data_IF_272066172756
#
_entry.id   IF_272066172756
#
_cell.length_a   1.000
_cell.length_b   1.000
_cell.length_c   1.000
_cell.angle_alpha   90.00
_cell.angle_beta   90.00
_cell.angle_gamma   90.00
#
_symmetry.space_group_name_H-M   'P 1'
#
loop_
_entity.id
_entity.type
_entity.pdbx_description
1 polymer ?
#
# COMPACT_ATOMS: atom_id res chain seq x y z
N UNK A 1 -8.93 0.02 16.81
CA UNK A 1 -8.34 0.39 15.20
C UNK A 1 -9.27 1.04 14.64
N UNK A 2 -10.85 0.79 14.73
CA UNK A 2 -11.55 1.20 13.97
C UNK A 2 -12.65 1.69 15.41
N UNK A 3 -12.46 2.53 16.17
CA UNK A 3 -12.81 2.63 17.36
C UNK A 3 -14.26 4.17 17.04
N UNK A 4 -13.53 4.38 16.32
CA UNK A 4 -14.55 5.52 15.92
C UNK A 4 -16.10 5.39 15.66
N UNK A 5 -17.11 6.50 16.25
CA UNK A 5 -18.23 6.23 16.06
C UNK A 5 -18.77 6.19 14.60
N UNK A 6 -20.03 5.45 14.03
CA UNK A 6 -20.26 5.31 13.03
C UNK A 6 -20.44 6.06 12.75
N UNK A 7 -20.72 7.25 12.85
CA UNK A 7 -20.63 8.90 12.46
C UNK A 7 -19.26 9.33 11.42
N UNK A 8 -19.07 9.42 12.27
CA UNK A 8 -17.00 9.79 12.12
C UNK A 8 -16.46 9.33 11.19
N UNK A 9 -16.87 7.85 11.12
CA UNK A 9 -16.69 7.05 10.16
C UNK A 9 -16.89 7.21 8.57
N UNK A 10 -18.71 7.38 8.29
CA UNK A 10 -19.20 7.63 7.50
C UNK A 10 -18.47 9.32 6.67
N UNK A 11 -18.36 10.65 7.67
CA UNK A 11 -17.56 11.56 7.70
C UNK A 11 -16.36 11.19 7.17
N UNK A 12 -15.72 10.50 7.92
CA UNK A 12 -14.35 10.17 7.48
C UNK A 12 -13.68 9.89 5.81
N UNK A 13 -14.95 8.84 5.39
CA UNK A 13 -15.29 8.13 4.05
C UNK A 13 -15.78 9.23 3.03
N UNK A 14 -16.67 9.91 3.09
CA UNK A 14 -16.81 11.48 2.45
C UNK A 14 -15.50 12.15 2.28
N UNK A 15 -14.83 12.50 3.42
CA UNK A 15 -13.64 13.03 3.05
C UNK A 15 -12.60 12.30 2.86
N UNK A 16 -12.84 11.09 2.57
CA UNK A 16 -11.86 9.74 1.70
C UNK A 16 -12.17 10.11 -0.16
N UNK A 17 -13.68 9.77 -0.29
CA UNK A 17 -13.91 10.19 -1.65
C UNK A 17 -13.84 11.48 -1.88
N UNK A 18 -13.76 12.33 -1.00
CA UNK A 18 -13.54 14.17 -1.69
C UNK A 18 -12.15 14.00 -2.34
N UNK A 19 -11.50 13.09 -1.22
CA UNK A 19 -9.61 13.59 -1.39
C UNK A 19 -9.41 12.83 -2.96
N UNK A 20 -9.85 11.43 -3.07
CA UNK A 20 -10.35 10.89 -4.20
C UNK A 20 -10.26 11.57 -5.51
N UNK A 21 -11.61 12.35 -5.51
CA UNK A 21 -11.92 13.35 -6.42
C UNK A 21 -10.61 14.37 -6.78
N UNK A 22 -10.38 15.04 -5.90
CA UNK A 22 -9.08 16.17 -6.07
C UNK A 22 -7.75 15.51 -6.49
N UNK A 23 -7.51 14.32 -6.26
CA UNK A 23 -6.58 14.01 -6.68
C UNK A 23 -6.53 13.33 -8.41
N UNK A 24 -7.83 12.70 -8.20
CA UNK A 24 -8.29 12.46 -9.98
C UNK A 24 -7.88 13.44 -10.64
N UNK A 25 -8.73 14.63 -10.22
CA UNK A 25 -9.17 15.69 -10.90
C UNK A 25 -7.36 16.82 -11.65
N UNK A 26 -6.65 16.28 -10.50
CA UNK A 26 -5.06 16.67 -10.80
C UNK A 26 -4.31 16.12 -11.63
N UNK A 27 -4.70 14.62 -11.58
CA UNK A 27 -3.85 13.62 -12.36
C UNK A 27 -4.11 13.75 -14.04
N UNK A 28 -5.88 14.00 -14.20
CA UNK A 28 -6.71 14.19 -15.22
C UNK A 28 -5.92 14.68 -16.75
N UNK A 29 -5.18 15.77 -16.29
CA UNK A 29 -4.42 15.95 -17.09
C UNK A 29 -3.49 15.40 -17.64
N UNK A 30 -2.44 15.02 -16.67
CA UNK A 30 -1.44 13.79 -16.94
C UNK A 30 -1.82 12.28 -17.69
N UNK A 31 -3.06 12.34 -17.63
CA UNK A 31 -3.20 10.96 -18.31
C UNK A 31 -3.48 10.61 -19.92
N UNK A 32 -3.73 12.23 -20.41
CA UNK A 32 -3.62 12.56 -21.84
C UNK A 32 -2.34 12.63 -22.60
N UNK A 33 -1.21 12.65 -21.67
CA UNK A 33 0.08 12.48 -21.79
C UNK A 33 0.30 10.87 -22.32
N UNK A 34 1.35 10.61 -23.03
CA UNK A 34 1.36 9.35 -23.76
C UNK A 34 3.18 8.67 -22.62
N UNK A 35 3.77 9.76 -22.50
CA UNK A 35 4.77 8.96 -21.58
C UNK A 35 5.40 8.15 -20.50
N UNK A 36 3.74 8.31 -20.03
CA UNK A 36 4.52 8.11 -18.35
C UNK A 36 2.72 7.05 -17.88
N UNK A 37 1.91 6.94 -19.22
CA UNK A 37 0.32 6.39 -18.38
C UNK A 37 0.53 5.20 -17.66
N UNK A 38 1.53 3.95 -18.13
CA UNK A 38 1.37 3.30 -17.30
C UNK A 38 1.23 3.07 -15.28
N UNK A 39 2.65 3.79 -15.55
CA UNK A 39 2.90 4.04 -13.91
C UNK A 39 1.84 5.23 -13.19
N UNK A 40 1.32 6.20 -13.52
CA UNK A 40 0.22 6.95 -13.69
C UNK A 40 -1.42 5.99 -13.19
N UNK A 41 -1.38 5.22 -13.84
CA UNK A 41 -2.37 4.20 -13.94
C UNK A 41 -2.02 3.64 -12.34
N UNK A 42 -1.29 3.35 -11.96
CA UNK A 42 -1.37 2.94 -11.27
C UNK A 42 -1.63 3.52 -9.46
N UNK A 43 -1.00 4.94 -9.81
CA UNK A 43 -1.57 5.68 -8.76
C UNK A 43 -2.76 6.30 -8.55
N UNK A 44 -3.53 6.01 -9.73
CA UNK A 44 -4.88 6.38 -10.24
C UNK A 44 -5.68 5.00 -9.42
N UNK A 45 -4.99 3.57 -9.60
CA UNK A 45 -5.90 2.09 -8.87
C UNK A 45 -5.55 2.17 -7.75
N UNK A 46 -3.98 2.86 -7.29
CA UNK A 46 -4.13 2.91 -5.70
C UNK A 46 -4.68 3.98 -5.26
N UNK A 47 -4.93 5.34 -5.67
CA UNK A 47 -5.59 6.11 -4.92
C UNK A 47 -7.38 6.14 -4.74
N UNK A 48 -7.93 5.34 -5.60
CA UNK A 48 -8.96 4.43 -5.73
C UNK A 48 -8.98 3.53 -5.02
N UNK A 49 -8.48 2.75 -4.79
CA UNK A 49 -8.64 1.99 -3.69
C UNK A 49 -8.39 2.14 -2.41
N UNK A 50 -7.87 2.76 -1.82
CA UNK A 50 -7.59 4.20 -0.82
C UNK A 50 -8.85 4.68 -0.45
N UNK A 51 -9.34 5.06 -1.41
CA UNK A 51 -10.85 5.83 -0.72
C UNK A 51 -11.89 4.80 -0.68
N UNK A 52 -11.95 4.04 -1.92
CA UNK A 52 -12.71 2.31 -1.88
C UNK A 52 -12.86 1.70 -0.72
N UNK A 53 -12.37 1.16 -0.30
CA UNK A 53 -11.70 -0.34 0.64
C UNK A 53 -11.65 0.18 2.03
N UNK A 54 -11.53 1.72 2.58
CA UNK A 54 -12.66 2.16 3.81
C UNK A 54 -13.97 1.58 3.72
N UNK A 55 -14.60 1.51 2.79
CA UNK A 55 -15.87 1.51 3.08
C UNK A 55 -16.08 -0.12 2.93
N UNK A 56 -15.38 -1.09 3.58
CA UNK A 56 -15.32 -2.55 4.10
C UNK A 56 -15.78 -2.35 5.55
N UNK A 57 -15.28 -0.93 5.98
CA UNK A 57 -15.31 -0.94 7.28
C UNK A 57 -16.67 -0.51 7.68
N UNK A 58 -17.46 -0.31 7.19
CA UNK A 58 -18.81 0.18 6.95
C UNK A 58 -20.36 -1.02 7.07
N UNK A 59 -19.41 -2.33 6.44
CA UNK A 59 -20.27 -3.87 6.15
C UNK A 59 -21.06 -4.20 7.37
N UNK A 60 -20.63 -3.63 8.85
CA UNK A 60 -21.59 -4.49 10.13
C UNK A 60 -21.82 -3.49 10.88
N UNK A 61 -22.84 -4.02 11.87
CA UNK A 61 -23.80 -2.81 12.49
C UNK A 61 -23.15 -3.37 14.09
N UNK A 62 -24.35 -3.01 14.95
CA UNK A 62 -24.12 -3.33 16.47
C UNK A 62 -24.60 -4.17 16.88
N UNK A 63 -25.40 -5.32 16.34
CA UNK A 63 -25.71 -6.16 16.50
C UNK A 63 -25.60 -7.81 15.73
N UNK A 64 -24.48 -7.43 14.73
CA UNK A 64 -23.39 -8.42 13.59
C UNK A 64 -23.16 -8.89 14.81
N UNK A 65 -22.68 -10.61 14.10
CA UNK A 65 -21.90 -11.25 14.91
C UNK A 65 -19.79 -11.16 14.74
N UNK A 66 -19.64 -11.37 16.19
CA UNK A 66 -18.55 -10.96 16.05
C UNK A 66 -17.39 -11.35 14.94
N UNK A 67 -17.45 -12.64 14.83
CA UNK A 67 -16.79 -13.16 13.49
C UNK A 67 -16.74 -12.41 12.07
N UNK A 68 -18.01 -11.61 11.78
CA UNK A 68 -18.36 -10.93 10.94
C UNK A 68 -17.87 -10.04 11.17
N UNK A 69 -18.02 -9.41 12.26
CA UNK A 69 -17.48 -8.09 12.76
C UNK A 69 -15.75 -8.14 12.06
N UNK A 70 -15.04 -9.20 12.65
CA UNK A 70 -13.61 -9.24 13.14
C UNK A 70 -13.29 -9.50 11.09
N UNK A 71 -14.05 -9.97 10.61
CA UNK A 71 -13.79 -9.97 8.83
C UNK A 71 -13.40 -8.81 8.27
N UNK A 72 -14.96 -8.44 8.22
CA UNK A 72 -14.82 -6.80 7.84
C UNK A 72 -13.77 -5.74 8.23
N UNK A 73 -13.53 -5.76 9.74
CA UNK A 73 -12.44 -5.17 10.26
C UNK A 73 -10.94 -5.66 9.74
N UNK A 74 -10.97 -6.37 9.46
CA UNK A 74 -9.66 -7.06 8.98
C UNK A 74 -9.35 -6.46 7.43
N UNK A 75 -10.21 -5.99 6.55
CA UNK A 75 -9.93 -5.21 5.33
C UNK A 75 -10.00 -4.08 5.24
N UNK A 76 -10.28 -3.59 6.46
CA UNK A 76 -9.66 -1.91 6.73
C UNK A 76 -8.33 -1.88 7.39
N UNK A 77 -7.81 -2.74 8.57
CA UNK A 77 -6.93 -2.78 9.20
C UNK A 77 -5.87 -3.58 8.27
N UNK A 78 -6.13 -4.14 8.18
CA UNK A 78 -4.77 -5.15 7.17
C UNK A 78 -5.06 -4.64 5.77
N UNK A 79 -6.02 -4.97 5.11
CA UNK A 79 -5.49 -4.86 3.86
C UNK A 79 -5.81 -3.42 3.45
N UNK A 80 -6.56 -2.67 3.69
CA UNK A 80 -6.54 -1.03 3.41
C UNK A 80 -5.19 -0.59 4.00
N UNK A 81 -4.74 -0.48 5.41
CA UNK A 81 -3.77 0.25 6.34
C UNK A 81 -2.05 -0.33 5.13
N UNK A 82 -2.02 -1.80 5.30
CA UNK A 82 -1.02 -2.27 4.70
C UNK A 82 -1.10 -2.70 3.54
N UNK A 83 -1.91 -3.27 2.97
CA UNK A 83 -1.61 -3.78 1.34
C UNK A 83 -1.93 -2.13 0.65
N UNK A 84 -3.21 -1.68 0.65
CA UNK A 84 -2.95 -0.80 -0.24
C UNK A 84 -1.95 0.53 0.00
N UNK A 85 -1.51 0.81 1.17
CA UNK A 85 -0.92 2.14 1.47
C UNK A 85 0.73 1.74 0.62
N UNK A 86 1.21 0.80 1.11
CA UNK A 86 2.30 0.05 0.55
C UNK A 86 2.29 0.63 -0.97
N UNK A 87 1.35 -0.19 -1.85
CA UNK A 87 1.44 0.13 -3.11
C UNK A 87 1.30 1.16 -3.70
N UNK A 88 0.27 2.35 -2.66
CA UNK A 88 0.29 3.69 -2.82
C UNK A 88 1.81 4.27 -3.26
N UNK A 89 2.29 4.53 -2.19
CA UNK A 89 3.80 5.22 -1.34
C UNK A 89 4.48 4.40 -2.49
N UNK A 90 4.71 2.97 -2.63
CA UNK A 90 5.60 2.42 -4.01
C UNK A 90 5.37 3.09 -5.19
N UNK A 91 4.27 3.25 -5.70
CA UNK A 91 4.15 3.66 -6.80
C UNK A 91 4.36 4.94 -7.04
N UNK A 92 3.95 6.43 -6.05
CA UNK A 92 4.17 7.89 -5.87
C UNK A 92 6.20 7.81 -5.72
N UNK A 93 6.19 7.14 -4.83
CA UNK A 93 7.88 7.03 -4.49
C UNK A 93 8.57 7.00 -5.61
N UNK A 94 7.93 6.21 -6.94
CA UNK A 94 8.55 5.66 -8.04
C UNK A 94 8.40 6.78 -8.87
N UNK A 95 7.32 6.92 -9.00
CA UNK A 95 6.86 8.34 -9.88
C UNK A 95 7.64 9.41 -9.76
N UNK A 96 8.04 9.94 -8.28
CA UNK A 96 9.16 11.02 -8.30
C UNK A 96 10.26 10.90 -8.55
N UNK A 97 10.32 9.80 -8.35
CA UNK A 97 12.16 8.81 -8.96
C UNK A 97 12.00 9.49 -10.10
N UNK A 98 11.50 8.84 -11.36
CA UNK A 98 11.18 8.96 -12.44
C UNK A 98 11.35 10.62 -12.68
N UNK A 99 10.28 11.19 -12.26
CA UNK A 99 10.40 12.64 -12.50
C UNK A 99 11.55 13.57 -12.13
N UNK A 100 12.56 12.78 -11.40
CA UNK A 100 13.78 13.71 -11.04
C UNK A 100 14.81 12.87 -11.91
N UNK A 101 14.37 12.04 -12.96
CA UNK A 101 15.59 11.50 -13.43
C UNK A 101 16.33 10.60 -12.89
N UNK A 102 16.10 10.19 -11.62
CA UNK A 102 16.59 9.01 -10.86
C UNK A 102 16.87 7.43 -11.77
N UNK A 103 15.27 7.47 -11.92
CA UNK A 103 14.91 5.71 -12.36
C UNK A 103 14.69 5.88 -13.21
N UNK A 104 15.01 5.42 -14.46
CA UNK A 104 14.06 4.69 -16.03
C UNK A 104 12.42 4.62 -15.50
N UNK A 105 11.69 4.75 -16.35
CA UNK A 105 10.34 4.83 -16.26
C UNK A 105 10.47 3.60 -16.50
N UNK A 106 10.79 2.76 -17.85
CA UNK A 106 10.57 1.12 -17.64
C UNK A 106 10.84 0.06 -16.45
N UNK A 107 12.32 0.19 -15.74
CA UNK A 107 12.54 0.08 -14.40
C UNK A 107 11.46 0.25 -13.70
N UNK A 108 11.12 1.42 -13.12
CA UNK A 108 10.16 1.99 -12.24
C UNK A 108 8.60 1.36 -12.14
N UNK A 109 8.02 1.08 -13.36
CA UNK A 109 6.94 0.34 -13.61
C UNK A 109 7.14 -0.79 -13.56
N UNK A 110 7.70 -1.57 -13.93
CA UNK A 110 8.56 -3.15 -13.73
C UNK A 110 8.29 -3.39 -12.32
N UNK A 111 9.08 -2.62 -11.87
CA UNK A 111 9.36 -2.79 -10.15
C UNK A 111 7.65 -2.62 -9.53
N UNK A 112 7.22 -1.19 -9.81
CA UNK A 112 5.64 -1.57 -9.39
C UNK A 112 4.48 -2.42 -9.41
N UNK A 113 4.45 -2.43 -10.78
CA UNK A 113 3.75 -3.96 -11.13
C UNK A 113 4.11 -4.90 -10.19
N UNK A 114 5.60 -5.72 -9.86
CA UNK A 114 5.60 -6.83 -9.68
C UNK A 114 5.60 -6.68 -8.08
N UNK A 115 5.81 -5.86 -7.48
CA UNK A 115 5.37 -5.27 -6.01
C UNK A 115 4.32 -5.02 -5.44
N UNK A 116 3.10 -4.33 -6.44
CA UNK A 116 1.82 -4.94 -6.57
C UNK A 116 1.48 -6.06 -6.52
N UNK A 117 1.80 -7.22 -7.35
CA UNK A 117 1.24 -8.65 -7.52
C UNK A 117 1.66 -9.42 -6.56
N UNK A 118 2.76 -8.78 -5.76
CA UNK A 118 3.61 -9.81 -4.65
C UNK A 118 2.78 -9.49 -3.25
N UNK A 119 2.01 -8.08 -2.91
CA UNK A 119 1.75 -7.18 -2.05
C UNK A 119 0.18 -7.20 -2.20
N UNK A 120 -0.06 -7.50 -3.22
CA UNK A 120 -1.89 -7.94 -3.26
C UNK A 120 -1.95 -9.40 -3.63
N UNK A 121 -1.23 -10.39 -4.06
CA UNK A 121 -0.99 -11.58 -3.72
C UNK A 121 -0.84 -12.64 -2.53
N UNK A 122 -0.03 -12.04 -1.39
CA UNK A 122 -0.20 -12.15 -0.19
C UNK A 122 -1.14 -11.94 0.50
N UNK A 123 -0.84 -10.42 0.41
CA UNK A 123 -1.91 -9.53 1.78
C UNK A 123 -3.45 -9.47 1.42
N UNK A 124 -3.98 -9.89 0.64
CA UNK A 124 -5.39 -10.20 0.23
C UNK A 124 -6.24 -11.19 0.56
N UNK A 125 -5.31 -12.59 0.94
CA UNK A 125 -5.41 -13.33 1.46
C UNK A 125 -4.66 -13.97 2.56
N UNK A 126 -3.54 -13.21 2.50
CA UNK A 126 -2.80 -13.01 4.46
C UNK A 126 -3.87 -12.43 4.98
N UNK A 127 -4.92 -11.97 4.97
CA UNK A 127 -5.52 -10.48 5.78
C UNK A 127 -6.10 -12.04 6.67
N UNK A 128 -6.54 -13.31 6.30
CA UNK A 128 -7.07 -14.40 7.20
C UNK A 128 -6.63 -14.93 8.27
N UNK A 129 -5.00 -14.19 8.15
CA UNK A 129 -3.89 -14.64 9.44
C UNK A 129 -4.51 -14.21 11.00
N UNK A 130 -5.58 -13.32 10.54
CA UNK A 130 -5.92 -11.84 11.53
C UNK A 130 -7.32 -13.03 11.83
N UNK A 131 -8.15 -14.13 11.27
CA UNK A 131 -9.08 -14.81 11.71
C UNK A 131 -8.73 -15.87 12.26
N UNK A 132 -7.80 -16.63 12.50
CA UNK A 132 -6.83 -17.98 12.93
C UNK A 132 -8.18 -18.17 14.35
N UNK A 133 -8.50 -17.75 14.90
CA UNK A 133 -8.97 -18.00 16.18
C UNK A 133 -10.13 -17.34 16.40
N UNK A 134 -11.17 -16.52 15.39
CA UNK A 134 -12.24 -15.71 15.51
C UNK A 134 -13.49 -16.36 15.24
N UNK A 135 -13.31 -17.59 15.01
CA UNK A 135 -14.48 -18.71 14.49
C UNK A 135 -14.75 -19.14 13.00
N UNK A 136 -13.51 -18.95 12.81
CA UNK A 136 -13.45 -19.55 11.09
C UNK A 136 -13.15 -21.04 10.82
N UNK A 137 -13.40 -21.41 9.92
CA UNK A 137 -13.30 -23.05 9.50
C UNK A 137 -11.48 -22.74 9.01
N UNK A 138 -11.34 -24.22 8.91
CA UNK A 138 -9.52 -24.82 9.02
C UNK A 138 -9.34 -24.16 7.75
N UNK A 139 -10.18 -23.80 6.87
CA UNK A 139 -9.45 -24.00 5.19
C UNK A 139 -9.16 -21.84 5.51
N UNK A 140 -9.96 -21.43 6.29
CA UNK A 140 -9.07 -19.55 6.31
C UNK A 140 -8.12 -19.80 7.18
N UNK A 141 -7.94 -21.05 8.03
CA UNK A 141 -6.52 -21.02 9.08
C UNK A 141 -5.39 -20.99 7.82
N UNK A 142 -5.63 -22.47 7.13
CA UNK A 142 -4.58 -22.70 5.44
C UNK A 142 -4.32 -22.08 4.86
N UNK A 143 -5.77 -21.08 3.92
CA UNK A 143 -5.25 -19.71 3.54
C UNK A 143 -4.29 -18.48 4.38
N UNK A 144 -4.80 -18.18 5.40
CA UNK A 144 -4.17 -17.42 5.96
C UNK A 144 -2.57 -17.35 6.27
N UNK A 145 -1.98 -18.85 6.91
CA UNK A 145 -1.18 -19.36 7.02
C UNK A 145 -0.02 -19.02 5.92
N UNK A 146 -0.33 -20.04 4.67
CA UNK A 146 0.32 -19.71 3.61
C UNK A 146 0.80 -18.58 3.15
N UNK A 147 -0.63 -17.93 2.67
CA UNK A 147 -0.45 -16.21 2.31
C UNK A 147 0.19 -15.15 2.63
N UNK A 148 -0.21 -15.06 3.82
CA UNK A 148 0.95 -14.07 4.63
C UNK A 148 2.14 -14.73 5.06
N UNK A 149 2.81 -15.58 4.97
CA UNK A 149 4.05 -16.22 4.89
C UNK A 149 4.72 -15.64 3.38
N UNK A 150 4.22 -14.93 2.28
CA UNK A 150 4.29 -15.25 1.08
C UNK A 150 4.85 -13.63 1.02
N UNK A 151 4.26 -12.73 1.80
CA UNK A 151 4.40 -11.43 2.30
C UNK A 151 5.74 -11.14 2.49
N UNK A 152 6.34 -11.67 3.36
CA UNK A 152 7.63 -11.32 3.82
C UNK A 152 8.15 -11.38 2.90
N UNK A 153 8.22 -12.56 1.70
CA UNK A 153 9.28 -12.38 0.31
C UNK A 153 9.82 -11.13 0.01
N UNK A 154 8.98 -10.22 -0.57
CA UNK A 154 8.52 -8.99 -1.23
C UNK A 154 10.26 -7.83 0.26
N UNK A 155 9.49 -8.06 1.14
CA UNK A 155 10.31 -7.40 2.17
C UNK A 155 12.18 -7.44 2.30
N UNK A 156 12.64 -8.84 1.33
CA UNK A 156 13.79 -8.99 1.62
C UNK A 156 14.72 -7.96 0.24
N UNK A 157 13.37 -8.14 -0.90
CA UNK A 157 13.82 -7.57 -1.88
C UNK A 157 14.18 -5.88 -1.81
N UNK A 158 13.34 -5.24 -0.76
CA UNK A 158 13.65 -4.11 -0.66
C UNK A 158 14.99 -3.53 0.10
N UNK A 159 15.65 -4.34 0.66
CA UNK A 159 16.77 -4.51 0.48
C UNK A 159 17.57 -3.88 -0.96
N UNK A 160 17.69 -4.12 -1.73
CA UNK A 160 18.18 -4.23 -3.29
C UNK A 160 17.75 -3.01 -3.78
N UNK A 161 16.78 -2.76 -3.55
CA UNK A 161 16.30 -0.77 -3.75
C UNK A 161 17.05 0.30 -2.67
N UNK A 162 17.16 -0.28 -1.32
CA UNK A 162 17.75 0.31 -0.25
C UNK A 162 19.47 0.37 -0.72
N UNK A 163 20.09 -0.89 -1.63
CA UNK A 163 21.68 -0.72 -2.22
C UNK A 163 21.51 -0.03 -3.34
N UNK A 164 20.87 0.03 -4.26
CA UNK A 164 20.81 0.73 -5.61
C UNK A 164 20.39 2.36 -4.78
N UNK A 165 19.48 2.89 -3.97
CA UNK A 165 19.82 4.31 -3.44
C UNK A 165 20.64 4.33 -3.02
N UNK A 166 21.65 3.79 -2.34
CA UNK A 166 22.94 4.29 -2.21
C UNK A 166 23.78 4.16 -3.17
N UNK A 167 23.61 3.76 -4.23
CA UNK A 167 24.84 4.26 -5.34
C UNK A 167 24.77 5.64 -6.25
N UNK A 168 23.13 5.85 -5.93
CA UNK A 168 22.46 7.01 -6.47
C UNK A 168 22.55 8.24 -6.23
N UNK A 169 22.76 8.35 -4.48
CA UNK A 169 23.08 9.75 -3.77
C UNK A 169 24.34 10.10 -4.19
N UNK A 170 23.83 11.41 -3.30
CA UNK A 170 25.35 12.37 -4.37
C UNK A 170 25.81 12.23 -5.51
N UNK A 171 24.93 11.80 -6.60
CA UNK A 171 25.57 12.11 -8.08
C UNK A 171 25.11 13.25 -8.73
N UNK A 172 24.01 13.92 -7.80
CA UNK A 172 23.93 15.52 -8.23
C UNK A 172 23.73 16.23 -6.83
N UNK A 173 24.58 17.62 -7.03
CA UNK A 173 24.74 18.79 -6.14
C UNK A 173 23.09 19.07 -5.60
N UNK A 174 22.18 18.62 -6.06
CA UNK A 174 20.94 18.99 -6.00
C UNK A 174 19.78 18.30 -5.17
N UNK A 175 20.35 17.04 -5.32
CA UNK A 175 20.26 15.68 -4.08
C UNK A 175 20.41 15.96 -2.73
N UNK A 176 21.34 17.29 -2.28
CA UNK A 176 21.63 17.37 -0.77
C UNK A 176 20.54 17.96 -0.08
N UNK A 177 19.91 18.90 -1.22
CA UNK A 177 18.09 19.04 -0.41
C UNK A 177 17.03 18.15 -0.25
N UNK A 178 17.13 17.50 -1.08
CA UNK A 178 16.71 15.95 -0.32
C UNK A 178 16.83 14.82 0.81
N UNK A 179 18.18 15.16 1.27
CA UNK A 179 19.19 14.02 2.34
C UNK A 179 17.97 13.58 3.10
N UNK A 180 17.59 14.26 3.68
CA UNK A 180 16.25 13.96 5.15
C UNK A 180 15.18 12.92 4.13
N UNK A 181 14.27 13.89 3.37
CA UNK A 181 12.86 12.73 2.88
C UNK A 181 13.85 10.91 2.28
N UNK A 182 15.27 11.24 1.46
CA UNK A 182 15.76 9.73 1.25
C UNK A 182 16.23 8.90 2.33
N UNK A 183 16.70 10.07 3.37
CA UNK A 183 17.12 9.16 4.62
C UNK A 183 16.01 8.57 5.02
N UNK A 184 14.69 9.17 5.45
CA UNK A 184 13.08 8.41 6.04
C UNK A 184 13.21 7.70 5.18
N UNK A 185 13.06 7.50 3.71
CA UNK A 185 12.41 6.17 3.00
C UNK A 185 13.43 4.86 3.20
N UNK A 186 15.30 5.43 3.52
CA UNK A 186 16.38 4.18 4.09
C UNK A 186 15.95 3.99 5.10
N UNK A 187 15.05 4.42 6.13
CA UNK A 187 14.57 4.32 7.64
C UNK A 187 13.41 3.01 7.13
N UNK A 188 12.56 3.86 6.26
CA UNK A 188 10.95 2.75 6.11
C UNK A 188 11.39 1.49 5.07
N UNK A 189 12.27 1.32 4.64
CA UNK A 189 13.11 -0.32 4.40
C UNK A 189 13.36 -0.68 5.30
N UNK A 190 14.36 -0.48 6.06
CA UNK A 190 14.59 -0.88 7.15
C UNK A 190 13.63 -1.17 8.37
N UNK A 191 12.96 -0.57 8.50
CA UNK A 191 11.48 -1.00 9.16
C UNK A 191 10.58 -1.63 9.01
N UNK A 192 10.61 -1.83 7.83
CA UNK A 192 9.75 -2.83 6.66
C UNK A 192 10.32 -3.92 6.96
N UNK A 193 11.54 -4.34 6.82
CA UNK A 193 11.79 -5.80 6.92
C UNK A 193 11.84 -6.29 8.39
N UNK A 194 12.64 -5.41 9.41
CA UNK A 194 12.83 -5.72 10.67
C UNK A 194 11.75 -5.88 11.26
N UNK A 195 10.60 -4.91 11.48
CA UNK A 195 9.48 -4.49 11.53
C UNK A 195 8.34 -5.52 11.29
N UNK A 196 8.25 -5.43 10.25
CA UNK A 196 6.85 -5.94 9.51
C UNK A 196 7.42 -7.44 9.00
N UNK A 197 8.54 -7.71 8.71
CA UNK A 197 9.27 -9.15 8.23
C UNK A 197 9.44 -10.23 9.23
N UNK A 198 10.23 -9.97 10.59
CA UNK A 198 10.43 -10.74 11.34
C UNK A 198 9.66 -10.69 12.56
N UNK A 199 9.30 -9.47 12.62
CA UNK A 199 7.94 -9.91 14.21
C UNK A 199 6.63 -9.47 13.50
#
# INVERSE_FOLDING_TARGET
YVDLGRFWQIYLFVGLMLWVALVLRGLWPALKQPQSRSLLFLVIVATLAIGLLFGAGLMYGRNTHISIMEYWRWWVVHLWVEGVFEVFATAIVSTLLVRMGLVRASVATTSVLVATIIFLGGGVLGTFHHLYWSGTPIGVVALGGVFSALEVVPLVVVGFEAYSRAKHEDLFAWQGAYRWPFMFFGSVLVWNLIGAGLF
#
